data_IF_823872491297
#
_entry.id   IF_823872491297
#
_cell.length_a   1.000
_cell.length_b   1.000
_cell.length_c   1.000
_cell.angle_alpha   90.00
_cell.angle_beta   90.00
_cell.angle_gamma   90.00
#
_symmetry.space_group_name_H-M   'P 1'
#
loop_
_entity.id
_entity.type
_entity.pdbx_description
1 polymer ?
#
# COMPACT_ATOMS: atom_id res chain seq x y z
N UNK A 1 35.28 -15.12 -6.93
CA UNK A 1 35.87 -13.86 -6.43
C UNK A 1 34.68 -12.70 -6.63
N UNK A 2 33.98 -12.83 -5.15
CA UNK A 2 33.20 -12.04 -5.00
C UNK A 2 33.30 -10.82 -4.50
N UNK A 3 32.63 -9.74 -5.60
CA UNK A 3 33.33 -8.20 -5.35
C UNK A 3 32.56 -8.01 -4.17
N UNK A 4 32.97 -6.85 -3.29
CA UNK A 4 32.82 -6.24 -2.51
C UNK A 4 31.40 -5.34 -2.67
N UNK A 5 30.11 -5.47 -2.25
CA UNK A 5 28.79 -4.88 -2.35
C UNK A 5 29.41 -3.43 -1.86
N UNK A 6 29.81 -2.38 -2.71
CA UNK A 6 30.17 -0.95 -2.03
C UNK A 6 28.82 -0.58 -1.35
N UNK A 7 29.10 0.03 -0.49
CA UNK A 7 28.47 0.83 0.58
C UNK A 7 27.91 2.08 -0.18
N UNK A 8 27.23 2.29 -0.93
CA UNK A 8 27.15 3.75 -1.79
C UNK A 8 25.34 3.45 -2.27
N UNK A 9 24.12 3.18 -1.31
CA UNK A 9 23.05 3.32 -1.91
C UNK A 9 22.37 4.25 -2.37
N UNK A 10 22.75 5.67 -1.22
CA UNK A 10 21.90 6.76 -0.72
C UNK A 10 22.34 7.78 -1.88
N UNK A 11 22.57 8.11 -2.87
CA UNK A 11 23.08 8.76 -4.21
C UNK A 11 21.64 9.49 -5.00
N UNK A 12 20.51 8.57 -5.59
CA UNK A 12 19.27 9.16 -5.69
C UNK A 12 18.05 8.48 -5.46
N UNK A 13 17.73 8.14 -4.14
CA UNK A 13 16.37 7.66 -3.80
C UNK A 13 15.23 8.87 -4.05
N UNK A 14 14.33 8.95 -4.82
CA UNK A 14 12.91 9.67 -4.73
C UNK A 14 12.75 10.10 -3.40
N UNK A 15 11.95 10.76 -2.95
CA UNK A 15 11.67 11.16 -1.35
C UNK A 15 10.19 10.34 -1.45
N UNK A 16 9.49 9.91 -2.13
CA UNK A 16 8.47 8.96 -2.10
C UNK A 16 8.52 7.20 -2.57
N UNK A 17 10.26 7.28 -2.50
CA UNK A 17 10.14 5.84 -2.55
C UNK A 17 10.83 5.42 -1.72
N UNK A 18 9.86 4.76 -0.55
CA UNK A 18 10.43 4.15 1.26
C UNK A 18 9.94 2.50 0.89
N UNK A 19 9.85 1.90 0.03
CA UNK A 19 9.56 0.12 -0.04
C UNK A 19 10.35 -0.03 -1.50
N UNK A 20 10.46 -1.63 -1.33
CA UNK A 20 11.05 -2.34 -2.39
C UNK A 20 9.88 -3.80 -2.22
N UNK A 21 9.76 -4.21 -3.84
CA UNK A 21 9.04 -5.25 -3.56
C UNK A 21 9.50 -6.85 -3.76
N UNK A 22 9.47 -7.45 -2.93
CA UNK A 22 10.06 -8.76 -3.02
C UNK A 22 8.96 -9.85 -2.60
N UNK A 23 8.01 -10.05 -3.19
CA UNK A 23 7.32 -11.30 -3.57
C UNK A 23 6.29 -10.18 -4.31
N UNK A 24 5.09 -11.12 -5.32
CA UNK A 24 4.57 -10.61 -6.49
C UNK A 24 3.70 -11.41 -6.61
N UNK A 25 2.23 -11.18 -6.76
CA UNK A 25 1.44 -12.03 -7.54
C UNK A 25 0.13 -11.28 -8.27
N UNK A 26 -0.40 -11.83 -9.17
CA UNK A 26 -1.31 -11.75 -10.25
C UNK A 26 -2.15 -10.06 -9.18
N UNK A 27 -2.66 -10.73 -7.98
CA UNK A 27 -3.84 -9.91 -7.78
C UNK A 27 -2.87 -8.89 -6.59
N UNK A 28 -1.74 -9.43 -5.67
CA UNK A 28 -0.83 -8.31 -4.56
C UNK A 28 0.06 -8.31 -4.58
N UNK A 29 0.96 -7.71 -4.09
CA UNK A 29 2.51 -7.56 -3.60
C UNK A 29 3.08 -7.63 -2.19
N UNK A 30 4.08 -8.07 -1.91
CA UNK A 30 4.79 -7.87 -0.22
C UNK A 30 5.97 -7.15 -0.92
N UNK A 31 6.38 -5.86 0.06
CA UNK A 31 7.13 -5.38 0.21
C UNK A 31 7.33 -4.88 1.06
N UNK A 32 9.10 -4.77 1.67
CA UNK A 32 9.61 -4.50 2.32
C UNK A 32 9.66 -2.71 2.60
N UNK A 33 9.74 -2.31 3.66
CA UNK A 33 9.87 -1.20 3.58
C UNK A 33 11.71 -0.97 3.94
N UNK A 34 12.66 0.40 3.21
CA UNK A 34 13.47 0.74 3.58
C UNK A 34 13.96 0.92 5.19
N UNK A 35 15.30 0.48 5.17
CA UNK A 35 15.54 1.20 6.71
C UNK A 35 16.04 2.94 6.86
N UNK A 36 15.02 3.70 7.58
CA UNK A 36 15.50 4.94 7.86
C UNK A 36 17.08 4.87 8.08
N UNK A 37 17.73 6.12 7.79
CA UNK A 37 19.09 6.62 8.06
C UNK A 37 19.22 6.92 9.59
N UNK A 38 18.62 7.09 9.88
CA UNK A 38 18.10 6.82 12.07
C UNK A 38 17.69 5.27 12.78
N UNK A 39 18.24 5.42 13.80
CA UNK A 39 17.86 3.84 14.37
C UNK A 39 16.50 3.92 14.83
N UNK A 40 15.30 4.27 14.35
CA UNK A 40 14.19 3.78 14.04
C UNK A 40 13.51 3.26 13.58
N UNK A 41 12.37 2.71 13.77
CA UNK A 41 11.14 1.75 12.84
C UNK A 41 11.07 2.14 11.21
N UNK A 42 11.37 1.59 10.55
CA UNK A 42 10.55 2.41 9.22
C UNK A 42 9.34 2.35 9.43
N UNK A 43 9.47 3.55 8.27
CA UNK A 43 7.64 4.14 8.48
C UNK A 43 6.67 3.21 7.76
N UNK A 44 5.52 2.63 8.38
CA UNK A 44 4.44 2.06 8.35
C UNK A 44 3.67 2.58 7.47
N UNK A 45 2.90 2.21 6.60
CA UNK A 45 2.24 2.43 5.76
C UNK A 45 0.84 2.50 6.41
N UNK A 46 -0.15 3.02 6.12
CA UNK A 46 -1.22 2.97 6.86
C UNK A 46 -2.18 2.07 6.60
N UNK A 47 -2.83 1.42 7.04
CA UNK A 47 -4.23 0.31 6.41
C UNK A 47 -5.45 0.89 5.81
N UNK A 48 -5.38 0.36 4.70
CA UNK A 48 -6.24 1.09 3.31
C UNK A 48 -5.70 2.52 2.55
N UNK A 49 -4.19 2.76 2.72
CA UNK A 49 -3.61 3.59 2.12
C UNK A 49 -2.90 3.15 0.66
N UNK A 50 -2.64 3.99 -0.28
CA UNK A 50 -2.15 4.09 -1.22
C UNK A 50 -0.94 4.05 -1.83
N UNK A 51 -0.65 3.06 -2.69
CA UNK A 51 0.93 3.05 -3.16
C UNK A 51 1.26 2.92 -4.42
N UNK A 52 1.80 2.82 -4.89
CA UNK A 52 2.59 2.40 -6.47
C UNK A 52 3.77 2.02 -6.50
N UNK A 53 3.69 0.90 -8.10
CA UNK A 53 4.90 0.92 -8.28
C UNK A 53 4.65 0.48 -9.93
N UNK A 54 5.62 -0.21 -10.35
CA UNK A 54 6.01 -0.28 -11.81
C UNK A 54 5.77 -1.36 -12.68
N UNK A 55 5.60 -1.95 -13.46
CA UNK A 55 6.08 -3.09 -14.16
C UNK A 55 6.64 -2.74 -15.44
N UNK A 56 8.12 -2.60 -15.34
CA UNK A 56 9.04 -2.35 -16.41
C UNK A 56 8.83 -2.84 -17.72
N UNK A 57 8.19 -3.82 -17.34
CA UNK A 57 8.21 -4.10 -18.91
C UNK A 57 6.71 -3.88 -19.82
N UNK A 58 6.04 -3.38 -19.34
CA UNK A 58 4.77 -2.79 -19.98
C UNK A 58 4.92 -0.84 -20.06
N UNK A 59 5.34 -0.59 -19.05
CA UNK A 59 5.92 0.65 -18.71
C UNK A 59 4.90 1.33 -17.88
N UNK A 60 3.86 0.19 -17.06
CA UNK A 60 2.43 0.35 -16.60
C UNK A 60 2.90 1.05 -15.29
N UNK A 61 2.48 2.09 -14.49
CA UNK A 61 2.02 2.67 -12.93
C UNK A 61 1.25 1.66 -12.53
N UNK A 62 1.37 0.73 -11.25
CA UNK A 62 0.30 -0.25 -10.65
C UNK A 62 -0.20 0.37 -9.66
N UNK A 63 -1.21 0.92 -9.32
CA UNK A 63 -1.73 1.44 -7.92
C UNK A 63 -2.57 0.44 -7.50
N UNK A 64 -2.24 0.11 -6.10
CA UNK A 64 -2.29 -0.80 -4.81
C UNK A 64 -2.30 -0.34 -3.99
N UNK A 65 -3.79 -0.53 -3.01
CA UNK A 65 -4.25 -0.40 -1.15
C UNK A 65 -3.23 -1.29 -0.10
N UNK A 66 -2.31 -0.70 0.86
CA UNK A 66 -2.07 -1.39 1.66
C UNK A 66 -3.26 -1.94 2.60
N UNK A 67 -3.15 -3.59 2.77
CA UNK A 67 -4.02 -3.95 3.90
C UNK A 67 -3.60 -4.77 4.42
N UNK A 68 -2.15 -5.08 4.97
CA UNK A 68 -1.83 -5.69 5.86
C UNK A 68 0.02 -5.27 6.11
N UNK A 69 0.41 -4.92 7.25
CA UNK A 69 2.00 -4.85 7.47
C UNK A 69 1.80 -5.50 8.47
N UNK A 70 3.36 -5.55 9.13
CA UNK A 70 3.83 -6.61 10.17
C UNK A 70 5.31 -6.01 10.02
N UNK A 71 5.99 -6.06 11.56
CA UNK A 71 7.05 -5.56 11.82
C UNK A 71 7.49 -6.73 12.27
N UNK A 72 8.52 -7.61 11.47
CA UNK A 72 9.35 -9.01 12.24
C UNK A 72 10.63 -8.92 12.61
N UNK A 73 11.33 -9.67 12.84
CA UNK A 73 12.57 -10.17 12.98
C UNK A 73 13.49 -10.15 11.66
N UNK A 74 14.44 -9.58 11.25
CA UNK A 74 14.75 -9.98 9.99
C UNK A 74 15.07 -11.92 9.46
N UNK A 75 15.10 -12.54 10.23
CA UNK A 75 15.12 -14.00 10.24
C UNK A 75 14.31 -14.86 10.49
N UNK A 76 14.27 -16.40 10.61
CA UNK A 76 13.43 -17.13 11.05
C UNK A 76 13.22 -17.52 12.13
N UNK A 77 14.73 -17.57 12.62
CA UNK A 77 15.00 -17.96 13.75
C UNK A 77 14.98 -17.09 14.98
N UNK A 78 14.93 -16.07 15.23
CA UNK A 78 14.93 -14.96 16.06
C UNK A 78 13.51 -14.93 16.69
N UNK A 79 13.12 -14.43 17.43
CA UNK A 79 11.75 -14.32 17.82
C UNK A 79 11.86 -13.13 18.51
N UNK A 80 11.29 -11.63 18.19
CA UNK A 80 11.07 -10.77 19.43
C UNK A 80 10.30 -11.19 20.50
N UNK A 81 11.19 -10.52 21.29
CA UNK A 81 10.50 -11.17 23.13
C UNK A 81 10.31 -9.57 23.75
N UNK A 82 9.31 -9.39 24.71
CA UNK A 82 8.99 -8.21 25.01
C UNK A 82 9.75 -7.72 26.26
N UNK A 83 10.17 -6.98 25.87
CA UNK A 83 11.61 -6.82 26.79
C UNK A 83 11.20 -5.68 28.45
N UNK A 84 9.79 -5.18 28.06
CA UNK A 84 9.34 -3.95 29.09
C UNK A 84 9.95 -2.55 29.08
N UNK A 85 10.68 -2.62 28.34
CA UNK A 85 11.16 -1.03 27.71
C UNK A 85 10.56 -0.28 27.00
N UNK A 86 10.02 1.37 27.15
CA UNK A 86 9.92 1.64 26.53
C UNK A 86 10.18 2.01 25.08
N UNK A 87 9.97 2.75 24.25
CA UNK A 87 11.04 3.13 23.26
C UNK A 87 12.01 3.78 22.91
N UNK A 88 11.99 4.88 24.01
CA UNK A 88 13.00 5.98 24.24
C UNK A 88 14.54 5.11 25.07
N UNK A 89 13.79 4.01 26.32
CA UNK A 89 15.20 2.84 26.94
C UNK A 89 15.26 1.95 25.72
N UNK A 90 14.50 1.50 24.97
CA UNK A 90 14.62 0.42 23.95
C UNK A 90 16.22 1.29 23.08
N UNK A 91 15.85 2.68 22.69
CA UNK A 91 16.89 3.27 21.87
C UNK A 91 18.63 3.49 22.55
N UNK A 92 18.01 3.96 23.55
CA UNK A 92 19.15 4.07 24.34
C UNK A 92 20.08 2.52 24.94
N UNK A 93 19.44 1.52 25.67
CA UNK A 93 20.06 0.33 26.09
C UNK A 93 20.03 -0.28 25.18
N UNK A 94 19.58 -0.45 24.26
CA UNK A 94 19.49 -2.10 22.96
C UNK A 94 19.04 -1.41 21.66
N UNK A 95 19.77 -0.39 20.94
CA UNK A 95 19.64 0.14 20.11
C UNK A 95 19.78 -1.10 18.41
N UNK A 96 20.66 -1.64 18.53
CA UNK A 96 21.28 -2.80 17.59
C UNK A 96 19.53 -3.43 17.25
N UNK A 97 18.28 -4.07 18.20
CA UNK A 97 17.30 -4.20 18.02
C UNK A 97 16.70 -3.87 16.94
N UNK A 98 16.87 -2.38 16.49
CA UNK A 98 15.91 -1.76 15.40
C UNK A 98 16.90 -2.37 14.01
N UNK A 99 17.85 -2.75 13.91
CA UNK A 99 18.58 -3.46 13.25
C UNK A 99 18.77 -4.76 12.25
N UNK A 100 17.76 -5.37 13.78
CA UNK A 100 17.20 -6.47 13.85
C UNK A 100 16.25 -7.26 13.05
N UNK A 101 15.22 -5.95 12.78
CA UNK A 101 13.61 -5.61 12.88
C UNK A 101 13.58 -5.25 11.71
N UNK A 102 12.70 -6.14 10.59
CA UNK A 102 11.84 -5.53 8.81
C UNK A 102 10.78 -5.08 9.17
N UNK A 103 10.52 -4.37 8.78
CA UNK A 103 8.69 -3.86 8.54
C UNK A 103 8.25 -4.27 6.98
N UNK A 104 7.33 -5.25 6.83
CA UNK A 104 6.77 -5.24 5.28
C UNK A 104 5.02 -5.47 5.73
N UNK A 105 4.65 -5.43 4.45
CA UNK A 105 3.36 -4.98 3.92
C UNK A 105 3.36 -4.96 2.96
N UNK A 106 1.69 -5.74 2.50
CA UNK A 106 0.65 -6.33 1.28
C UNK A 106 0.05 -5.31 1.01
N UNK A 107 -0.29 -4.75 -0.57
CA UNK A 107 -0.87 -4.36 -1.21
C UNK A 107 -1.49 -5.07 -2.34
N UNK A 108 -3.12 -4.57 -2.03
CA UNK A 108 -3.94 -5.09 -2.94
C UNK A 108 -3.57 -4.38 -4.36
N UNK A 109 -3.71 -4.65 -5.58
CA UNK A 109 -3.86 -4.20 -6.83
C UNK A 109 -5.26 -3.65 -6.87
N UNK A 110 -4.91 -2.33 -7.41
CA UNK A 110 -6.60 -1.71 -7.25
C UNK A 110 -6.61 -1.64 -8.88
N UNK A 111 -5.70 -1.30 -9.88
CA UNK A 111 -5.59 -1.02 -11.20
C UNK A 111 -4.23 -0.35 -11.44
N UNK A 112 -4.04 0.17 -12.83
CA UNK A 112 -3.04 0.27 -13.42
C UNK A 112 -3.27 1.49 -14.17
N UNK A 113 -2.16 2.39 -14.36
CA UNK A 113 -2.26 3.70 -15.72
C UNK A 113 -1.29 3.04 -16.64
N UNK A 114 -1.34 3.14 -18.13
CA UNK A 114 -0.77 2.53 -19.13
C UNK A 114 0.13 3.49 -19.19
N UNK A 115 1.21 2.87 -19.45
CA UNK A 115 2.80 3.54 -19.95
C UNK A 115 2.91 3.81 -21.04
N UNK A 116 3.18 5.64 -21.48
CA UNK A 116 2.73 5.76 -22.82
C UNK A 116 2.88 7.56 -22.48
N UNK A 117 3.47 8.42 -23.36
CA UNK A 117 3.73 10.31 -23.47
C UNK A 117 2.42 10.19 -22.35
N UNK A 118 2.62 11.32 -21.65
CA UNK A 118 1.70 11.91 -20.86
C UNK A 118 0.72 11.97 -21.11
N UNK A 119 0.64 12.88 -22.63
CA UNK A 119 -1.27 12.90 -23.24
C UNK A 119 -1.87 11.74 -23.63
N UNK A 120 -1.37 10.41 -23.42
CA UNK A 120 -2.47 9.51 -23.45
C UNK A 120 -2.33 8.34 -22.35
N UNK A 121 -2.19 8.67 -21.14
CA UNK A 121 -1.94 7.77 -19.82
C UNK A 121 -3.28 7.28 -19.61
N UNK A 122 -3.79 6.38 -19.96
CA UNK A 122 -5.26 6.15 -19.37
C UNK A 122 -5.48 5.07 -17.65
N UNK A 123 -5.85 5.57 -17.00
CA UNK A 123 -6.13 4.76 -15.49
C UNK A 123 -7.70 3.86 -16.01
N UNK A 124 -6.81 2.44 -15.43
CA UNK A 124 -7.80 1.28 -16.16
C UNK A 124 -8.00 0.65 -14.35
N UNK A 125 -9.02 0.40 -13.91
CA UNK A 125 -9.41 0.00 -12.87
C UNK A 125 -10.02 -1.37 -12.56
N UNK A 126 -8.86 -1.95 -13.42
CA UNK A 126 -8.98 -3.45 -13.18
C UNK A 126 -7.71 -4.05 -12.88
N UNK A 127 -6.98 -5.26 -12.83
CA UNK A 127 -6.15 -6.06 -12.74
C UNK A 127 -5.23 -5.88 -13.81
N UNK A 128 -3.67 -5.27 -13.45
CA UNK A 128 -2.86 -5.24 -14.87
C UNK A 128 -2.56 -6.33 -15.29
N UNK A 129 -2.42 -6.87 -16.56
CA UNK A 129 -1.19 -7.43 -17.51
C UNK A 129 -0.57 -8.27 -16.86
N UNK A 130 0.47 -7.75 -16.03
CA UNK A 130 1.50 -8.15 -15.12
C UNK A 130 1.64 -7.07 -13.91
N UNK A 131 1.49 -7.97 -12.50
CA UNK A 131 1.99 -7.27 -11.15
C UNK A 131 3.29 -6.58 -11.55
N UNK A 132 4.30 -5.82 -10.56
CA UNK A 132 5.44 -5.23 -10.48
C UNK A 132 6.20 -6.78 -10.43
N UNK A 133 7.60 -6.25 -11.00
CA UNK A 133 8.56 -7.20 -10.88
C UNK A 133 9.47 -7.63 -9.45
N UNK A 134 9.85 -8.72 -8.96
CA UNK A 134 10.67 -8.43 -7.39
C UNK A 134 11.81 -7.37 -8.11
N UNK A 135 11.88 -6.74 -6.44
CA UNK A 135 12.92 -5.38 -6.46
C UNK A 135 12.94 -4.19 -7.24
N UNK A 136 11.58 -4.15 -7.40
CA UNK A 136 11.04 -2.71 -7.81
C UNK A 136 10.02 -1.66 -6.88
N UNK A 137 10.49 -0.38 -7.11
CA UNK A 137 10.56 0.68 -6.21
C UNK A 137 8.78 0.69 -5.63
N UNK A 138 8.54 0.72 -4.68
CA UNK A 138 7.18 0.94 -4.10
C UNK A 138 7.38 2.77 -3.75
N UNK A 139 6.45 3.63 -4.01
CA UNK A 139 6.36 4.80 -3.63
C UNK A 139 5.08 5.43 -3.42
N UNK A 140 5.24 6.26 -2.26
CA UNK A 140 4.00 7.22 -1.93
C UNK A 140 3.01 7.50 -3.11
N UNK A 141 1.69 7.40 -3.36
CA UNK A 141 0.71 8.25 -4.37
C UNK A 141 0.93 9.69 -3.48
N UNK A 142 0.72 10.63 -4.68
CA UNK A 142 0.38 11.74 -4.19
C UNK A 142 -0.99 11.95 -4.40
N UNK A 143 -1.75 13.03 -3.54
CA UNK A 143 -3.18 13.39 -3.39
C UNK A 143 -3.67 13.61 -5.20
N UNK A 144 -2.87 13.93 -5.97
CA UNK A 144 -3.33 14.42 -6.81
C UNK A 144 -3.66 12.81 -7.68
N UNK A 145 -2.80 12.05 -7.88
CA UNK A 145 -2.74 10.75 -8.63
C UNK A 145 -4.19 9.79 -7.72
N UNK A 146 -4.20 9.52 -6.26
CA UNK A 146 -4.90 9.54 -5.52
C UNK A 146 -6.54 10.15 -6.33
N UNK A 147 -6.37 10.96 -6.32
CA UNK A 147 -7.88 11.75 -6.74
C UNK A 147 -8.51 11.46 -7.82
N UNK A 148 -7.20 11.30 -8.99
CA UNK A 148 -7.50 11.13 -10.37
C UNK A 148 -7.63 9.79 -10.69
N UNK A 149 -7.05 8.76 -9.69
CA UNK A 149 -7.38 7.50 -9.65
C UNK A 149 -8.82 7.01 -9.34
N UNK A 150 -9.33 7.74 -8.00
CA UNK A 150 -10.39 7.55 -7.43
C UNK A 150 -11.41 8.19 -8.10
N UNK A 151 -11.82 9.22 -9.32
CA UNK A 151 -13.04 9.54 -10.18
C UNK A 151 -13.67 8.59 -10.52
N UNK A 152 -13.49 7.16 -10.81
CA UNK A 152 -14.08 5.86 -10.88
C UNK A 152 -13.78 4.86 -10.11
N UNK A 153 -14.87 4.57 -9.87
CA UNK A 153 -14.89 3.01 -8.34
C UNK A 153 -14.92 1.74 -8.48
N UNK A 154 -15.11 1.66 -10.20
CA UNK A 154 -14.77 -0.04 -10.33
C UNK A 154 -13.71 -0.41 -9.90
N UNK A 155 -12.86 0.03 -8.85
CA UNK A 155 -11.32 -0.44 -8.79
C UNK A 155 -11.96 -1.27 -7.36
N UNK A 156 -13.20 -0.76 -6.48
CA UNK A 156 -14.00 -1.32 -5.42
C UNK A 156 -14.01 -2.72 -6.11
N UNK A 157 -14.26 -3.11 -6.76
CA UNK A 157 -14.53 -4.81 -7.67
C UNK A 157 -13.81 -5.51 -7.15
N UNK A 158 -12.81 -5.00 -8.07
CA UNK A 158 -10.94 -5.65 -7.72
C UNK A 158 -10.57 -6.11 -6.11
N UNK A 159 -10.90 -4.99 -5.32
CA UNK A 159 -10.87 -4.84 -3.99
C UNK A 159 -11.47 -5.96 -3.56
N UNK A 160 -13.25 -5.86 -3.59
CA UNK A 160 -13.77 -7.24 -3.13
C UNK A 160 -13.53 -8.41 -3.17
N UNK A 161 -12.53 -8.94 -4.64
CA UNK A 161 -12.53 -10.25 -4.71
C UNK A 161 -11.48 -10.55 -3.67
N UNK A 162 -11.00 -9.74 -3.03
CA UNK A 162 -9.61 -10.59 -1.66
C UNK A 162 -9.79 -10.98 -1.05
N UNK A 163 -9.57 -12.45 -0.72
CA UNK A 163 -9.75 -13.52 -0.05
C UNK A 163 -9.11 -13.27 1.64
N UNK A 164 -7.80 -12.78 1.29
CA UNK A 164 -6.77 -12.45 2.86
C UNK A 164 -6.89 -11.59 3.32
N UNK A 165 -7.64 -10.85 3.51
CA UNK A 165 -7.97 -9.31 3.87
C UNK A 165 -9.24 -9.25 4.65
N UNK A 166 -9.22 -8.34 5.85
CA UNK A 166 -10.62 -7.76 6.05
C UNK A 166 -11.53 -7.30 5.14
N UNK A 167 -11.70 -7.38 4.21
CA UNK A 167 -12.14 -6.41 2.80
C UNK A 167 -13.18 -5.27 3.02
N UNK A 168 -13.84 -5.40 4.38
CA UNK A 168 -14.76 -4.23 4.07
C UNK A 168 -14.38 -3.44 5.07
N UNK A 169 -13.09 -3.67 5.77
CA UNK A 169 -12.68 -2.66 6.65
C UNK A 169 -11.64 -2.00 5.93
N UNK A 170 -11.16 -2.99 4.65
CA UNK A 170 -10.15 -2.28 3.75
C UNK A 170 -11.06 -1.03 3.02
N UNK A 171 -11.79 -1.26 2.31
CA UNK A 171 -12.88 -0.77 1.68
C UNK A 171 -13.42 0.58 2.65
N UNK A 172 -13.43 0.79 3.80
CA UNK A 172 -14.14 1.78 4.56
C UNK A 172 -13.49 2.54 4.57
N UNK A 173 -11.58 1.87 5.31
CA UNK A 173 -10.61 2.83 5.18
C UNK A 173 -10.37 3.39 3.77
N UNK A 174 -9.73 2.90 2.74
CA UNK A 174 -9.84 3.30 1.50
C UNK A 174 -10.68 4.48 0.90
N UNK A 175 -12.02 4.39 1.16
CA UNK A 175 -12.83 5.43 0.80
C UNK A 175 -12.91 6.54 1.82
N UNK A 176 -12.58 6.25 3.37
CA UNK A 176 -12.75 7.30 3.96
C UNK A 176 -11.26 8.44 3.77
N UNK A 177 -9.74 7.65 3.23
CA UNK A 177 -8.76 8.28 3.28
C UNK A 177 -9.23 8.93 2.09
N UNK A 178 -10.02 8.57 0.65
CA UNK A 178 -10.04 9.45 -0.51
C UNK A 178 -10.71 10.66 -0.35
N UNK A 179 -11.79 10.55 0.63
CA UNK A 179 -13.10 11.32 1.27
C UNK A 179 -12.41 12.36 1.78
N UNK A 180 -11.70 12.18 2.56
CA UNK A 180 -10.95 13.29 3.52
C UNK A 180 -9.80 13.70 2.37
N UNK A 181 -8.81 13.47 1.60
CA UNK A 181 -7.87 14.04 0.71
C UNK A 181 -9.07 14.60 -0.39
N UNK A 182 -10.05 14.79 -0.69
CA UNK A 182 -11.27 15.45 -1.63
C UNK A 182 -11.89 15.90 -0.53
N UNK A 183 -11.37 16.76 0.99
CA UNK A 183 -12.32 17.79 1.77
C UNK A 183 -13.85 17.59 2.01
N UNK A 184 -14.43 16.53 2.23
CA UNK A 184 -15.36 16.27 2.72
C UNK A 184 -16.51 16.28 1.31
N UNK A 185 -16.52 16.00 0.00
CA UNK A 185 -16.89 15.74 -1.13
C UNK A 185 -17.94 15.15 -0.99
N UNK A 186 -19.02 15.33 -0.84
CA UNK A 186 -20.18 14.18 -0.41
C UNK A 186 -21.08 13.69 -1.70
N UNK A 187 -21.00 14.84 -3.04
CA UNK A 187 -21.64 14.36 -4.17
C UNK A 187 -20.46 12.72 -4.69
N UNK A 188 -19.06 12.76 -4.68
CA UNK A 188 -18.26 11.88 -4.48
C UNK A 188 -18.35 10.67 -3.52
N UNK A 189 -18.85 10.61 -2.17
CA UNK A 189 -19.15 10.07 -1.21
C UNK A 189 -20.83 9.06 -1.80
N UNK A 190 -21.48 9.68 -2.33
CA UNK A 190 -22.54 9.29 -2.87
C UNK A 190 -22.42 8.64 -3.61
N UNK A 191 -21.51 8.67 -4.98
CA UNK A 191 -21.45 7.79 -5.77
C UNK A 191 -20.58 6.71 -5.83
N UNK A 192 -19.68 6.71 -4.29
CA UNK A 192 -18.95 5.82 -3.21
C UNK A 192 -19.92 4.91 -3.25
N UNK A 193 -21.17 5.79 -2.15
CA UNK A 193 -22.36 4.77 -1.84
C UNK A 193 -23.34 3.63 -2.74
N UNK A 194 -23.78 4.42 -3.77
CA UNK A 194 -24.19 3.71 -4.93
C UNK A 194 -23.61 2.85 -5.63
N UNK A 195 -22.03 3.17 -5.75
CA UNK A 195 -21.48 1.86 -6.83
C UNK A 195 -21.39 1.06 -5.32
N UNK A 196 -21.18 0.48 -3.89
CA UNK A 196 -21.13 -0.10 -3.25
C UNK A 196 -22.73 -1.09 -2.91
N UNK A 197 -23.73 -0.18 -3.07
CA UNK A 197 -24.79 -0.58 -3.15
C UNK A 197 -25.39 -1.38 -3.94
N UNK A 198 -24.56 -1.43 -5.50
CA UNK A 198 -24.88 -2.21 -6.91
C UNK A 198 -23.76 -3.25 -6.55
N UNK A 199 -22.89 -3.21 -6.13
CA UNK A 199 -21.80 -4.41 -5.77
C UNK A 199 -22.12 -5.54 -4.45
N UNK A 200 -22.67 -5.07 -3.50
CA UNK A 200 -23.57 -6.05 -2.12
C UNK A 200 -25.46 -5.86 -2.38
N UNK A 201 -25.70 -5.77 -3.88
CA UNK A 201 -27.21 -5.62 -3.80
C UNK A 201 -28.21 -6.83 -2.99
N UNK A 202 -27.26 -8.11 -2.90
CA UNK A 202 -27.55 -9.20 -2.12
C UNK A 202 -27.35 -9.48 -1.06
N UNK A 203 -26.49 -8.22 -0.25
CA UNK A 203 -25.43 -8.09 1.06
C UNK A 203 -25.62 -7.18 1.32
N UNK A 204 -26.67 -6.56 1.82
CA UNK A 204 -27.23 -5.64 2.95
C UNK A 204 -26.40 -5.32 4.54
N UNK A 205 -25.90 -6.48 5.28
CA UNK A 205 -25.22 -6.32 6.25
C UNK A 205 -24.10 -5.99 6.01
N UNK A 206 -23.68 -6.25 4.25
CA UNK A 206 -21.83 -6.03 4.40
C UNK A 206 -22.05 -4.66 3.99
N UNK A 207 -23.11 -4.16 3.27
CA UNK A 207 -23.21 -2.50 2.93
C UNK A 207 -23.30 -1.86 4.23
N UNK A 208 -23.87 -2.21 4.71
CA UNK A 208 -24.48 -1.10 6.29
C UNK A 208 -22.82 -1.49 6.91
N UNK A 209 -22.27 -2.43 7.06
CA UNK A 209 -20.72 -2.35 7.97
C UNK A 209 -19.74 -1.41 7.29
N UNK A 210 -20.01 -1.87 5.81
CA UNK A 210 -19.20 -0.77 5.22
C UNK A 210 -19.34 1.01 5.67
N UNK A 211 -20.54 1.07 5.44
CA UNK A 211 -20.96 2.56 5.31
C UNK A 211 -21.13 3.27 6.70
N UNK A 212 -21.44 2.39 7.62
CA UNK A 212 -21.12 3.14 9.13
C UNK A 212 -19.88 3.34 9.29
N UNK A 213 -18.74 2.85 8.59
CA UNK A 213 -16.94 3.66 9.06
C UNK A 213 -16.88 4.51 8.02
N UNK A 214 -17.36 4.93 7.17
CA UNK A 214 -17.36 6.16 6.19
C UNK A 214 -17.59 7.50 6.74
N UNK A 215 -16.72 7.82 8.05
CA UNK A 215 -17.44 9.28 8.33
C UNK A 215 -16.05 10.31 8.39
N UNK A 216 -16.04 11.57 8.09
CA UNK A 216 -14.56 12.28 8.77
C UNK A 216 -14.92 12.16 10.43
#
# INVERSE_FOLDING_TARGET
MRLPISQRVSQNRSPQHFAEVTETSTTEFLAQCLEPEDLVFPVMPPFGSWVKSFDEESGNTIFAVVYHVTTNPIDSVHRARALGLSLQELREQQPQIFAMLKTEFKAAIAGFQTGGDATTAVVRQYLPPRPPQIHQAVLCCSTDEIIDFTNELEFLRTLMQLTNAPTEALIAATLREVYQLRRGDRAWLVQAGRMLSLLLKDDYDRLQLILSQIHL
#
